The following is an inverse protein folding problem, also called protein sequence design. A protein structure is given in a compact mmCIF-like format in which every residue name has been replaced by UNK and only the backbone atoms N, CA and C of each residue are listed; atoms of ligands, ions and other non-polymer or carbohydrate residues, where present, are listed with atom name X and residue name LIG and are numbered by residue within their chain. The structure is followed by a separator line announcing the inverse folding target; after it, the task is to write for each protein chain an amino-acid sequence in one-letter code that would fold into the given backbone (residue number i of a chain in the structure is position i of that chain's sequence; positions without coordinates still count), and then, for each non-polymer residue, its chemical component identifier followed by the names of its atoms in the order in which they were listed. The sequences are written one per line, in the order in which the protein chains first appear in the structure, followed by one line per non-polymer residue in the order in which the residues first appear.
data_IF_391954177213
#
_entry.id   IF_391954177213
#
_cell.length_a   1.000
_cell.length_b   1.000
_cell.length_c   1.000
_cell.angle_alpha   90.00
_cell.angle_beta   90.00
_cell.angle_gamma   90.00
#
_symmetry.space_group_name_H-M   'P 1'
#
loop_
_entity.id
_entity.type
_entity.pdbx_description
1 polymer ?
#
# COMPACT_ATOMS: atom_id res chain seq x y z
N UNK A 1 -6.67 -12.74 28.27
CA UNK A 1 -6.40 -13.23 26.89
C UNK A 1 -6.70 -12.93 25.68
N UNK A 2 -8.45 -12.24 25.82
CA UNK A 2 -9.01 -11.54 24.83
C UNK A 2 -8.48 -9.81 24.84
N UNK A 3 -8.09 -9.31 25.84
CA UNK A 3 -7.73 -8.27 25.96
C UNK A 3 -6.25 -7.90 25.65
N UNK A 4 -5.55 -8.83 25.39
CA UNK A 4 -4.26 -8.73 25.12
C UNK A 4 -4.10 -8.71 23.79
N UNK A 5 -4.72 -9.24 22.72
CA UNK A 5 -5.09 -8.98 21.29
C UNK A 5 -5.70 -7.84 21.23
N UNK A 6 -6.00 -6.54 21.68
CA UNK A 6 -6.58 -5.05 21.54
C UNK A 6 -5.08 -4.57 21.74
N UNK A 7 -3.97 -5.08 22.30
CA UNK A 7 -2.43 -4.36 22.33
C UNK A 7 -1.31 -5.22 21.52
N UNK A 8 -1.81 -6.14 21.22
CA UNK A 8 -0.67 -7.23 20.73
C UNK A 8 -1.20 -8.04 19.71
N UNK A 9 -0.54 -8.27 18.22
CA UNK A 9 -1.46 -9.45 17.63
C UNK A 9 -0.95 -10.96 18.07
N UNK A 10 -1.90 -11.68 17.97
CA UNK A 10 -2.01 -13.04 18.49
C UNK A 10 -1.64 -14.07 17.06
N UNK A 11 -0.51 -14.84 17.14
CA UNK A 11 -0.49 -15.76 16.05
C UNK A 11 -0.84 -17.08 16.09
N UNK A 12 -1.74 -17.77 15.65
CA UNK A 12 -2.29 -18.92 15.22
C UNK A 12 -1.11 -19.33 14.49
N UNK A 13 -0.61 -20.62 14.98
CA UNK A 13 0.08 -21.54 14.31
C UNK A 13 -0.52 -23.22 14.24
N UNK A 14 -0.33 -24.09 12.94
CA UNK A 14 -0.55 -24.80 13.00
C UNK A 14 0.46 -25.82 12.13
N UNK A 15 1.10 -27.30 12.64
CA UNK A 15 1.80 -27.61 11.93
C UNK A 15 3.07 -27.17 11.74
N UNK A 16 3.51 -26.45 12.53
CA UNK A 16 4.73 -25.36 12.70
C UNK A 16 4.61 -24.09 11.86
N UNK A 17 4.01 -23.51 11.51
CA UNK A 17 3.58 -22.65 10.29
C UNK A 17 2.46 -21.22 10.68
N UNK A 18 2.31 -20.58 11.15
CA UNK A 18 1.84 -19.44 11.10
C UNK A 18 1.04 -19.58 9.72
N UNK A 19 -0.72 -19.79 10.71
CA UNK A 19 -1.33 -19.45 9.77
C UNK A 19 -2.24 -18.54 9.56
N UNK A 20 -2.56 -17.92 10.93
CA UNK A 20 -3.27 -17.22 11.05
C UNK A 20 -3.07 -15.74 12.07
N UNK A 21 -3.08 -14.44 11.94
CA UNK A 21 -3.12 -13.15 12.85
C UNK A 21 -4.36 -12.73 13.43
N UNK A 22 -4.46 -12.48 14.36
CA UNK A 22 -5.71 -12.21 14.93
C UNK A 22 -5.13 -10.66 15.51
N UNK A 23 -5.49 -9.66 14.92
CA UNK A 23 -5.45 -7.95 15.56
C UNK A 23 -6.93 -7.45 16.28
N UNK A 24 -6.96 -6.19 16.74
CA UNK A 24 -7.87 -5.68 16.59
C UNK A 24 -8.59 -4.87 15.72
N UNK A 25 -9.53 -5.10 15.80
CA UNK A 25 -10.45 -4.37 14.43
C UNK A 25 -10.01 -2.68 13.64
N UNK A 26 -8.88 -2.17 14.59
CA UNK A 26 -8.30 -0.70 14.78
C UNK A 26 -7.41 -1.09 13.87
N UNK A 27 -6.38 -2.25 14.45
CA UNK A 27 -5.32 -2.16 13.76
C UNK A 27 -5.52 -3.16 12.61
N UNK A 28 -6.98 -3.66 12.56
CA UNK A 28 -7.04 -4.22 10.84
C UNK A 28 -7.09 -3.19 9.56
N UNK A 29 -8.22 -2.01 10.34
CA UNK A 29 -8.21 -1.19 9.48
C UNK A 29 -6.98 -0.41 9.07
N UNK A 30 -6.39 0.13 9.89
CA UNK A 30 -5.49 0.79 9.73
C UNK A 30 -3.85 -0.13 8.72
N UNK A 31 -4.13 -1.47 8.72
CA UNK A 31 -3.03 -2.25 7.77
C UNK A 31 -3.91 -1.82 6.54
N UNK A 32 -5.00 -2.35 6.54
CA UNK A 32 -6.15 -1.81 5.13
C UNK A 32 -5.72 -0.98 4.43
N UNK A 33 -5.80 0.36 5.52
CA UNK A 33 -5.72 1.31 4.56
C UNK A 33 -4.35 1.56 3.56
N UNK A 34 -3.42 0.95 4.47
CA UNK A 34 -2.11 0.91 3.27
C UNK A 34 -2.18 -0.48 2.49
N UNK A 35 -3.61 -1.02 2.23
CA UNK A 35 -3.27 -1.61 1.29
C UNK A 35 -3.25 -1.46 -0.51
N UNK A 36 -2.17 -1.33 -0.85
CA UNK A 36 -2.02 -0.89 -2.19
C UNK A 36 -2.60 -1.79 -2.57
N UNK A 37 -3.32 -1.69 -3.53
CA UNK A 37 -3.91 -2.40 -4.45
C UNK A 37 -3.53 -2.20 -5.75
N UNK A 38 -2.98 -3.39 -6.40
CA UNK A 38 -2.78 -3.07 -7.69
C UNK A 38 -4.57 -3.03 -8.63
N UNK A 39 -4.76 -2.06 -10.00
CA UNK A 39 -5.51 -2.13 -10.96
C UNK A 39 -5.18 -1.66 -11.76
N UNK A 40 -5.74 -2.23 -12.57
CA UNK A 40 -5.73 -2.23 -14.47
C UNK A 40 -6.15 -0.70 -14.86
N UNK A 41 -5.69 -0.14 -15.64
CA UNK A 41 -5.67 0.77 -16.29
C UNK A 41 -7.09 1.19 -16.55
N UNK A 42 -7.95 0.17 -17.31
CA UNK A 42 -9.40 0.55 -17.78
C UNK A 42 -10.16 0.36 -16.64
N UNK A 43 -9.84 0.58 -15.14
CA UNK A 43 -10.74 0.67 -14.54
C UNK A 43 -10.35 1.66 -13.50
N UNK A 44 -9.61 2.74 -14.17
CA UNK A 44 -9.55 3.89 -13.77
C UNK A 44 -10.46 5.11 -14.10
N UNK A 45 -11.63 5.56 -13.28
CA UNK A 45 -12.78 6.67 -14.12
C UNK A 45 -11.72 8.13 -14.70
N UNK A 46 -12.37 8.52 -15.31
CA UNK A 46 -12.10 9.86 -16.22
C UNK A 46 -11.31 11.09 -15.22
N UNK A 47 -12.32 11.18 -14.22
CA UNK A 47 -11.49 11.72 -13.25
C UNK A 47 -10.40 11.43 -12.39
N UNK A 48 -9.79 10.57 -12.46
CA UNK A 48 -8.83 9.83 -11.77
C UNK A 48 -7.49 9.76 -13.20
N UNK A 49 -7.59 9.90 -14.12
CA UNK A 49 -6.91 10.13 -15.43
C UNK A 49 -6.68 11.60 -15.22
N UNK A 50 -7.49 12.38 -14.95
CA UNK A 50 -7.52 13.49 -15.15
C UNK A 50 -6.61 14.12 -14.24
N UNK A 51 -6.75 13.43 -13.13
CA UNK A 51 -5.66 13.64 -11.61
C UNK A 51 -4.08 13.37 -12.00
N UNK A 52 -3.85 12.00 -12.78
CA UNK A 52 -3.00 11.63 -13.01
C UNK A 52 -2.07 12.41 -14.23
N UNK A 53 -3.21 13.07 -15.29
CA UNK A 53 -2.60 13.81 -16.26
C UNK A 53 -2.06 15.51 -15.70
N UNK A 54 -2.52 15.68 -14.49
CA UNK A 54 -2.21 16.87 -14.07
C UNK A 54 -0.92 16.43 -12.92
N UNK A 55 -1.03 15.50 -12.53
CA UNK A 55 0.01 15.40 -11.16
C UNK A 55 1.75 15.90 -11.76
N UNK A 56 2.41 16.76 -10.96
CA UNK A 56 3.75 16.97 -11.06
C UNK A 56 4.71 16.05 -10.23
N UNK A 57 5.83 15.62 -10.14
CA UNK A 57 6.79 15.30 -9.36
C UNK A 57 6.99 16.58 -8.74
N UNK A 58 7.17 16.59 -7.14
CA UNK A 58 8.30 17.34 -6.46
C UNK A 58 9.05 18.18 -6.73
N UNK A 59 9.63 19.12 -6.82
CA UNK A 59 10.44 19.83 -7.12
C UNK A 59 12.14 19.22 -6.45
N UNK A 60 11.88 18.21 -5.00
CA UNK A 60 12.91 18.01 -4.21
C UNK A 60 13.38 16.79 -5.22
N UNK A 61 12.40 16.11 -5.88
CA UNK A 61 13.11 14.72 -6.94
C UNK A 61 13.70 15.72 -8.31
N UNK A 62 13.64 16.76 -8.80
CA UNK A 62 14.02 16.77 -10.45
C UNK A 62 15.51 16.16 -10.35
N UNK A 63 16.13 15.79 -9.19
CA UNK A 63 17.66 14.71 -9.76
C UNK A 63 17.39 13.86 -10.40
N UNK A 64 16.06 12.70 -9.93
CA UNK A 64 16.07 11.86 -11.03
C UNK A 64 15.35 12.03 -12.41
N UNK A 65 15.65 13.32 -13.02
CA UNK A 65 15.17 13.40 -14.05
C UNK A 65 16.49 13.07 -14.87
N UNK A 66 17.78 13.27 -14.52
CA UNK A 66 19.16 12.59 -14.85
C UNK A 66 18.95 11.13 -14.95
N UNK A 67 18.13 10.19 -14.11
CA UNK A 67 18.14 8.75 -14.80
C UNK A 67 17.68 8.32 -15.86
N UNK A 68 16.98 9.30 -16.83
CA UNK A 68 16.45 9.40 -18.11
C UNK A 68 17.43 9.51 -19.18
N UNK A 69 18.67 9.94 -18.67
CA UNK A 69 19.23 9.92 -19.80
C UNK A 69 19.92 8.80 -20.43
N UNK A 70 19.18 8.65 -21.55
CA UNK A 70 19.88 7.51 -22.24
C UNK A 70 18.52 6.48 -22.65
N UNK A 71 17.50 6.90 -21.97
CA UNK A 71 15.94 6.50 -22.20
C UNK A 71 15.19 7.44 -23.24
N UNK A 72 16.00 7.00 -24.38
CA UNK A 72 15.22 8.15 -25.90
C UNK A 72 13.84 7.28 -25.75
N UNK A 73 12.70 8.21 -25.75
CA UNK A 73 11.20 7.93 -26.27
C UNK A 73 10.96 8.53 -27.28
#
# INVERSE_FOLDING_TARGET
MADQALSEPLTITKNGRDRLVLVSAEEFFRLKSRERRAILPEHLSNAELDLIAQSEVPVEHEVLDAEMEGYAL
#
